data_IF_305894040785
#
_entry.id   IF_305894040785
#
_cell.length_a   1.000
_cell.length_b   1.000
_cell.length_c   1.000
_cell.angle_alpha   90.00
_cell.angle_beta   90.00
_cell.angle_gamma   90.00
#
_symmetry.space_group_name_H-M   'P 1'
#
loop_
_entity.id
_entity.type
_entity.pdbx_description
1 polymer ?
#
# COMPACT_ATOMS: atom_id res chain seq x y z
N UNK A 1 3.46 11.84 4.88
CA UNK A 1 2.50 10.50 4.59
C UNK A 1 3.18 9.58 4.99
N UNK A 2 2.69 8.55 5.46
CA UNK A 2 3.42 7.05 5.82
C UNK A 2 3.16 5.65 5.10
N UNK A 3 3.42 4.91 4.47
CA UNK A 3 2.90 3.67 4.13
C UNK A 3 3.97 2.64 5.32
N UNK A 4 2.81 1.98 6.03
CA UNK A 4 2.79 1.19 7.04
C UNK A 4 2.65 -0.44 6.50
N UNK A 5 3.65 -1.25 6.01
CA UNK A 5 3.39 -2.24 6.25
C UNK A 5 3.63 -3.67 7.30
N UNK A 6 2.38 -4.41 7.14
CA UNK A 6 2.86 -5.19 8.70
C UNK A 6 2.86 -6.43 7.98
N UNK A 7 4.15 -7.01 7.87
CA UNK A 7 4.16 -8.54 7.18
C UNK A 7 3.40 -9.57 8.63
N UNK A 8 2.88 -10.84 8.08
CA UNK A 8 2.64 -11.67 9.46
C UNK A 8 3.54 -12.08 10.03
N UNK A 9 5.22 -11.60 10.04
CA UNK A 9 6.14 -12.13 10.73
C UNK A 9 6.33 -10.55 12.25
N UNK A 10 5.32 -9.93 12.35
CA UNK A 10 5.47 -8.36 13.37
C UNK A 10 6.72 -7.93 12.93
N UNK A 11 7.33 -8.08 11.65
CA UNK A 11 8.39 -6.79 10.97
C UNK A 11 7.97 -5.61 10.45
N UNK A 12 8.01 -4.42 11.19
CA UNK A 12 7.37 -3.56 10.56
C UNK A 12 8.16 -2.74 9.46
N UNK A 13 7.96 -2.65 8.53
CA UNK A 13 8.49 -1.80 7.48
C UNK A 13 7.81 -0.37 7.33
N UNK A 14 8.52 0.81 7.84
CA UNK A 14 8.11 1.54 7.63
C UNK A 14 8.89 2.62 7.33
N UNK A 15 8.28 3.09 5.87
CA UNK A 15 9.10 3.77 4.86
C UNK A 15 8.51 4.98 4.82
N UNK A 16 8.56 6.47 5.23
CA UNK A 16 7.97 7.90 5.34
C UNK A 16 8.66 8.36 3.88
N UNK A 17 7.23 8.48 3.49
CA UNK A 17 7.04 9.22 2.49
C UNK A 17 7.09 10.74 2.08
N UNK A 18 7.00 11.27 3.54
CA UNK A 18 7.04 12.26 3.66
C UNK A 18 5.73 13.11 2.97
N UNK A 19 5.46 14.32 2.13
CA UNK A 19 4.34 14.86 1.83
C UNK A 19 4.46 14.28 -0.10
N UNK A 20 5.05 13.76 -0.44
CA UNK A 20 5.26 13.50 -1.66
C UNK A 20 4.36 12.29 -2.40
N UNK A 21 3.97 12.67 -3.85
CA UNK A 21 3.28 11.69 -4.43
C UNK A 21 3.92 10.38 -4.62
N UNK A 22 2.88 9.43 -4.24
CA UNK A 22 3.54 7.68 -4.23
C UNK A 22 2.93 7.08 -5.08
N UNK A 23 3.62 6.51 -6.07
CA UNK A 23 3.51 5.56 -6.91
C UNK A 23 3.15 4.53 -6.40
N UNK A 24 2.21 3.41 -7.14
CA UNK A 24 1.93 2.02 -6.32
C UNK A 24 2.11 1.41 -7.44
N UNK A 25 3.13 0.35 -8.13
CA UNK A 25 3.48 -0.42 -8.87
C UNK A 25 2.82 -1.96 -8.76
N UNK A 26 1.98 -2.87 -9.07
CA UNK A 26 1.66 -3.66 -9.03
C UNK A 26 1.86 -4.83 -9.81
N UNK A 27 3.02 -5.57 -10.01
CA UNK A 27 3.15 -6.97 -10.69
C UNK A 27 2.50 -7.97 -10.17
N UNK A 28 2.35 -9.27 -10.92
CA UNK A 28 1.44 -10.19 -10.45
C UNK A 28 2.30 -11.76 -11.69
N UNK A 29 2.61 -12.68 -10.36
CA UNK A 29 2.01 -13.78 -11.76
C UNK A 29 1.46 -15.15 -11.12
N UNK A 30 1.18 -16.45 -11.29
CA UNK A 30 0.51 -17.43 -10.80
C UNK A 30 1.11 -17.40 -9.30
N UNK A 31 1.33 -17.50 -8.66
CA UNK A 31 2.30 -17.82 -7.37
C UNK A 31 2.13 -16.46 -6.28
N UNK A 32 2.94 -15.30 -6.24
CA UNK A 32 3.24 -14.27 -5.91
C UNK A 32 2.23 -12.86 -6.73
N UNK A 33 2.05 -11.92 -5.23
CA UNK A 33 1.98 -10.19 -5.86
C UNK A 33 3.02 -9.60 -5.45
N UNK A 34 3.72 -8.93 -6.00
CA UNK A 34 4.98 -8.26 -6.08
C UNK A 34 4.05 -6.62 -6.08
N UNK A 35 4.12 -6.40 -5.00
CA UNK A 35 3.62 -4.65 -4.28
C UNK A 35 5.17 -3.13 -4.30
N UNK A 36 5.21 -2.78 -5.08
CA UNK A 36 6.07 -1.59 -4.94
C UNK A 36 5.38 -0.42 -4.65
N UNK A 37 5.89 0.35 -3.72
CA UNK A 37 5.94 1.46 -3.81
C UNK A 37 6.92 2.76 -3.82
N UNK A 38 7.22 3.90 -4.29
CA UNK A 38 8.05 4.55 -4.77
C UNK A 38 7.37 5.84 -4.59
N UNK A 39 8.34 7.10 -3.55
CA UNK A 39 8.50 8.37 -4.14
C UNK A 39 8.14 8.90 -5.34
N UNK A 40 7.33 9.75 -5.96
CA UNK A 40 7.26 10.07 -7.38
C UNK A 40 8.60 10.89 -7.78
N UNK A 41 8.90 11.96 -6.63
CA UNK A 41 9.78 13.35 -7.02
C UNK A 41 10.93 12.66 -6.17
N UNK A 42 10.90 11.82 -6.62
CA UNK A 42 12.59 11.23 -6.09
C UNK A 42 13.86 11.60 -6.96
N UNK A 43 14.10 12.46 -7.27
CA UNK A 43 15.29 12.99 -8.28
C UNK A 43 16.63 12.08 -7.71
N UNK A 44 16.52 11.48 -7.13
CA UNK A 44 17.76 10.94 -6.80
C UNK A 44 17.91 9.27 -6.50
N UNK A 45 18.39 8.99 -7.76
CA UNK A 45 18.39 7.49 -8.09
C UNK A 45 19.23 6.73 -6.42
N UNK A 46 19.89 7.23 -5.87
CA UNK A 46 20.43 6.89 -4.56
C UNK A 46 19.89 6.61 -3.39
N UNK A 47 18.95 7.60 -3.32
CA UNK A 47 18.04 7.82 -2.02
C UNK A 47 16.57 7.34 -2.24
N UNK A 48 16.32 7.23 -3.96
CA UNK A 48 14.54 6.15 -3.69
C UNK A 48 14.18 5.71 -2.68
N UNK A 49 13.21 6.78 -1.89
CA UNK A 49 12.25 5.71 -0.95
C UNK A 49 11.22 5.09 -1.48
N UNK A 50 12.00 3.60 -1.92
CA UNK A 50 11.07 2.49 -1.90
C UNK A 50 10.68 1.64 -1.41
N UNK A 51 9.56 0.65 -1.17
CA UNK A 51 9.07 -0.29 -0.57
C UNK A 51 8.74 -1.48 -1.96
N UNK A 52 9.08 -2.74 -1.32
CA UNK A 52 8.58 -3.84 -2.12
C UNK A 52 8.26 -4.65 -1.32
N UNK A 53 7.16 -5.63 -1.69
CA UNK A 53 6.61 -6.79 -0.76
C UNK A 53 6.09 -7.83 -1.79
N UNK A 54 6.43 -8.79 -1.24
CA UNK A 54 5.85 -9.78 -2.02
C UNK A 54 4.35 -10.65 -1.02
N UNK A 55 3.73 -10.71 -1.37
CA UNK A 55 2.73 -11.70 -0.75
C UNK A 55 2.25 -12.81 -1.66
N UNK A 56 2.10 -14.26 -1.01
CA UNK A 56 1.34 -15.05 -1.51
C UNK A 56 0.39 -14.83 -2.47
N UNK A 57 -0.17 -14.86 -3.53
CA UNK A 57 -1.37 -14.89 -4.55
C UNK A 57 -2.88 -15.02 -3.83
N UNK A 58 -2.83 -16.23 -3.73
CA UNK A 58 -4.08 -16.51 -3.51
C UNK A 58 -4.21 -16.53 -1.74
N UNK A 59 -2.82 -15.75 -0.71
CA UNK A 59 -3.47 -15.35 0.53
C UNK A 59 -3.92 -13.85 0.29
N UNK A 60 -3.92 -12.96 -0.87
CA UNK A 60 -4.07 -11.67 -1.15
C UNK A 60 -5.35 -11.61 -1.78
N UNK A 61 -5.53 -12.52 -2.44
CA UNK A 61 -7.07 -12.56 -2.84
C UNK A 61 -8.08 -13.13 -1.93
N UNK A 62 -7.72 -13.91 -0.88
CA UNK A 62 -8.73 -14.49 -0.06
C UNK A 62 -8.61 -13.32 1.05
N UNK A 63 -7.45 -12.06 1.13
CA UNK A 63 -7.86 -11.26 2.61
C UNK A 63 -8.40 -10.07 1.38
N UNK A 64 -8.79 -9.69 -0.11
CA UNK A 64 -9.01 -8.71 -0.80
C UNK A 64 -10.86 -9.20 -0.80
N UNK A 65 -11.09 -10.67 -0.70
CA UNK A 65 -12.48 -11.08 -0.59
C UNK A 65 -13.01 -10.78 0.40
N UNK A 66 -12.43 -11.06 1.53
CA UNK A 66 -12.74 -10.99 3.28
C UNK A 66 -13.43 -9.28 3.10
N UNK A 67 -11.63 -8.49 2.56
CA UNK A 67 -12.25 -7.05 2.86
C UNK A 67 -13.35 -6.61 1.97
N UNK A 68 -13.49 -7.13 0.93
CA UNK A 68 -15.01 -6.34 0.18
C UNK A 68 -15.63 -6.91 0.66
N UNK A 69 -16.17 -7.91 1.17
CA UNK A 69 -17.32 -8.00 2.31
C UNK A 69 -17.58 -7.24 3.47
N UNK A 70 -16.50 -6.64 3.55
CA UNK A 70 -16.98 -5.39 4.75
C UNK A 70 -17.20 -4.19 4.11
N UNK A 71 -17.14 -3.85 2.86
CA UNK A 71 -17.18 -2.74 2.11
C UNK A 71 -19.17 -2.83 1.89
N UNK A 72 -19.50 -3.02 2.90
CA UNK A 72 -20.69 -2.71 2.72
C UNK A 72 -21.90 -0.89 2.28
N UNK A 73 -22.57 -0.73 1.73
CA UNK A 73 -22.68 0.67 1.17
C UNK A 73 -23.17 1.52 2.26
N UNK A 74 -22.19 2.44 2.64
CA UNK A 74 -22.55 3.55 3.42
C UNK A 74 -22.02 3.88 5.03
N UNK A 75 -20.67 4.55 4.43
CA UNK A 75 -20.20 6.05 5.52
C UNK A 75 -19.70 6.70 4.42
N UNK A 76 -20.78 8.27 3.92
CA UNK A 76 -20.46 9.25 3.37
C UNK A 76 -20.37 10.01 4.62
N UNK A 77 -18.70 10.26 4.53
CA UNK A 77 -18.24 11.12 5.29
C UNK A 77 -18.42 12.49 4.72
N UNK A 78 -19.25 13.09 5.05
CA UNK A 78 -19.42 14.82 4.61
C UNK A 78 -18.20 15.45 5.00
N UNK A 79 -17.41 16.16 4.55
CA UNK A 79 -16.17 16.83 4.95
C UNK A 79 -16.44 18.12 5.44
N UNK A 80 -16.45 18.24 6.87
CA UNK A 80 -16.54 19.73 7.15
C UNK A 80 -15.56 20.25 6.87
N UNK A 81 -15.73 21.70 6.01
CA UNK A 81 -15.30 22.51 5.84
C UNK A 81 -15.12 23.39 7.35
N UNK A 82 -13.66 23.25 7.68
CA UNK A 82 -13.39 24.51 8.36
C UNK A 82 -13.06 25.69 8.17
N UNK A 83 -14.61 26.45 8.55
CA UNK A 83 -14.31 28.02 8.39
C UNK A 83 -12.75 28.83 9.23
#
# INVERSE_FOLDING_TARGET
MFAILRQAGGRRYEVDFEDDAVVVDVAMNATTVQITMTAADDDDPEKKRFVTVAVPREALITALAVAGRCAGPGSKQKPKLVS
#
